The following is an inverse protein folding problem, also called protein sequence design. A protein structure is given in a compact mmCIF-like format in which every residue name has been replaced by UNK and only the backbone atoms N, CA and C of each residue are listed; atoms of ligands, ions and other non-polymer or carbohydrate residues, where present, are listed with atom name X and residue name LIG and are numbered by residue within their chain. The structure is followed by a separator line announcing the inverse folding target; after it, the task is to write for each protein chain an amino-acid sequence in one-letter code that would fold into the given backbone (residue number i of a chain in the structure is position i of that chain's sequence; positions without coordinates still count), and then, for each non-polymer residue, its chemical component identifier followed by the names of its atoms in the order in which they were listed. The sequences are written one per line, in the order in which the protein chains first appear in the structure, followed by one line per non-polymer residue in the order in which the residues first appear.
data_IF_726345060717
#
_entry.id   IF_726345060717
#
_cell.length_a   1.000
_cell.length_b   1.000
_cell.length_c   1.000
_cell.angle_alpha   90.00
_cell.angle_beta   90.00
_cell.angle_gamma   90.00
#
_symmetry.space_group_name_H-M   'P 1'
#
loop_
_entity.id
_entity.type
_entity.pdbx_description
1 polymer ?
#
# COMPACT_ATOMS: atom_id res chain seq x y z
N UNK A 1 -39.55 1.14 6.96
CA UNK A 1 -38.61 1.45 6.48
C UNK A 1 -37.59 2.89 6.78
N UNK A 2 -37.74 3.01 7.48
CA UNK A 2 -36.73 4.74 8.50
C UNK A 2 -35.53 4.24 8.33
N UNK A 3 -35.02 2.90 8.81
CA UNK A 3 -34.06 2.30 8.82
C UNK A 3 -32.47 2.59 7.91
N UNK A 4 -33.82 2.33 6.92
CA UNK A 4 -32.30 2.76 5.48
C UNK A 4 -32.20 4.07 5.44
N UNK A 5 -33.03 5.08 5.46
CA UNK A 5 -32.47 6.71 5.60
C UNK A 5 -31.68 6.99 6.74
N UNK A 6 -31.60 6.91 7.74
CA UNK A 6 -30.46 6.97 8.56
C UNK A 6 -29.17 6.33 8.65
N UNK A 7 -29.04 4.93 7.61
CA UNK A 7 -28.19 4.58 7.29
C UNK A 7 -27.40 5.49 6.10
N UNK A 8 -28.19 5.93 5.55
CA UNK A 8 -27.72 6.97 3.85
C UNK A 8 -27.03 8.27 5.06
N UNK A 9 -27.74 8.63 5.84
CA UNK A 9 -26.95 10.33 6.47
C UNK A 9 -26.32 10.11 7.56
N UNK A 10 -25.84 9.03 7.81
CA UNK A 10 -24.41 8.21 8.29
C UNK A 10 -23.60 8.14 7.68
N UNK A 11 -24.10 7.32 6.07
CA UNK A 11 -22.46 7.08 5.09
C UNK A 11 -22.05 8.11 4.74
N UNK A 12 -23.40 9.53 4.32
CA UNK A 12 -23.11 10.60 3.89
C UNK A 12 -21.73 11.38 5.13
N UNK A 13 -22.32 11.45 6.26
CA UNK A 13 -22.01 12.29 7.15
C UNK A 13 -19.97 11.55 7.24
N UNK A 14 -20.15 10.14 7.27
CA UNK A 14 -18.83 9.45 7.62
C UNK A 14 -17.83 9.96 6.04
N UNK A 15 -18.40 10.02 5.00
CA UNK A 15 -17.34 10.56 3.47
C UNK A 15 -16.98 11.54 3.49
N UNK A 16 -17.76 12.49 4.21
CA UNK A 16 -17.65 14.04 4.33
C UNK A 16 -16.52 14.23 5.37
N UNK A 17 -16.75 13.48 6.46
CA UNK A 17 -15.45 13.68 7.48
C UNK A 17 -14.00 12.99 6.73
N UNK A 18 -13.99 11.95 6.06
CA UNK A 18 -13.29 11.29 5.39
C UNK A 18 -12.26 12.63 4.48
N UNK A 19 -13.49 12.95 3.69
CA UNK A 19 -12.74 14.22 2.70
C UNK A 19 -12.18 14.94 3.33
N UNK A 20 -12.53 15.69 4.03
CA UNK A 20 -11.91 16.56 5.08
C UNK A 20 -11.09 16.21 6.10
N UNK A 21 -10.61 14.89 6.06
CA UNK A 21 -9.18 14.65 6.65
C UNK A 21 -8.27 14.31 5.77
N UNK A 22 -8.36 13.92 4.40
CA UNK A 22 -7.46 13.99 3.34
C UNK A 22 -7.16 15.28 2.50
N UNK A 23 -8.50 16.26 3.21
CA UNK A 23 -7.65 17.68 2.86
C UNK A 23 -6.58 18.17 3.69
N UNK A 24 -6.89 17.90 5.00
CA UNK A 24 -5.99 18.46 6.27
C UNK A 24 -4.82 17.60 6.02
N UNK A 25 -4.36 16.51 5.75
CA UNK A 25 -3.42 16.00 5.49
C UNK A 25 -2.59 16.36 4.00
N UNK A 26 -3.15 16.91 2.83
CA UNK A 26 -2.81 18.03 2.00
C UNK A 26 -2.30 19.29 2.51
N UNK A 27 -2.66 19.61 3.36
CA UNK A 27 -2.61 21.15 3.71
C UNK A 27 -1.81 20.86 4.85
N UNK A 28 -1.56 20.16 5.96
CA UNK A 28 -0.59 20.20 6.70
C UNK A 28 0.68 19.31 6.33
N UNK A 29 1.00 18.59 5.39
CA UNK A 29 2.37 18.72 4.35
C UNK A 29 2.79 19.67 3.36
N UNK A 30 1.60 20.39 2.97
CA UNK A 30 2.35 21.48 2.09
C UNK A 30 2.80 22.76 2.73
N UNK A 31 2.20 22.85 4.19
CA UNK A 31 2.97 23.91 5.28
C UNK A 31 4.16 23.66 5.95
N UNK A 32 4.16 21.96 6.06
CA UNK A 32 5.51 21.47 6.09
C UNK A 32 6.80 21.95 5.40
N UNK A 33 6.44 21.54 3.69
CA UNK A 33 7.36 21.72 3.13
C UNK A 33 7.62 23.43 2.99
N UNK A 34 7.12 24.54 3.39
CA UNK A 34 7.31 25.92 2.87
C UNK A 34 7.93 26.11 4.71
N UNK A 35 7.88 25.82 5.35
CA UNK A 35 8.14 25.95 7.18
C UNK A 35 9.71 25.72 7.00
N UNK A 36 9.87 24.17 6.57
CA UNK A 36 10.88 23.73 6.86
C UNK A 36 12.70 24.40 6.60
N UNK A 37 12.69 25.40 5.46
CA UNK A 37 13.50 25.80 5.71
C UNK A 37 14.01 26.84 5.90
N UNK A 38 13.08 27.58 7.25
CA UNK A 38 13.44 28.54 8.05
C UNK A 38 13.37 28.11 9.49
N UNK A 39 12.67 27.08 10.10
CA UNK A 39 12.33 27.39 10.93
C UNK A 39 11.81 25.64 11.40
N UNK A 40 13.28 24.70 11.56
CA UNK A 40 12.78 23.35 11.41
C UNK A 40 12.18 22.80 13.13
N UNK A 41 12.11 23.48 14.16
CA UNK A 41 11.92 22.91 15.40
C UNK A 41 10.03 23.31 15.72
N UNK A 42 9.68 24.45 14.49
CA UNK A 42 8.31 25.06 14.45
C UNK A 42 7.93 24.23 13.53
N UNK A 43 8.42 23.27 12.60
CA UNK A 43 7.78 22.67 11.55
C UNK A 43 7.42 20.88 11.92
N UNK A 44 8.53 20.38 13.17
CA UNK A 44 8.17 19.75 13.59
C UNK A 44 7.11 19.60 14.02
N UNK A 45 7.10 20.88 15.15
CA UNK A 45 5.45 20.47 15.88
C UNK A 45 4.19 20.72 15.44
N UNK A 46 3.89 21.45 14.03
CA UNK A 46 3.12 21.83 12.93
C UNK A 46 2.40 20.21 12.95
N UNK A 47 3.50 19.34 12.68
CA UNK A 47 3.43 18.13 11.69
C UNK A 47 2.68 17.43 12.79
N UNK A 48 3.25 17.09 14.37
CA UNK A 48 2.66 16.71 15.56
C UNK A 48 1.15 17.38 15.67
N UNK A 49 0.78 18.03 15.47
CA UNK A 49 -0.33 19.03 15.92
C UNK A 49 -1.59 18.36 14.79
N UNK A 50 -0.90 18.58 13.67
CA UNK A 50 -1.83 18.52 12.26
C UNK A 50 -1.98 16.32 12.60
N UNK A 51 -1.39 15.93 12.96
CA UNK A 51 -1.03 14.38 13.04
C UNK A 51 -2.27 14.07 13.83
N UNK A 52 -1.96 14.11 15.26
CA UNK A 52 -2.55 14.44 16.09
C UNK A 52 -4.47 14.90 16.08
N UNK A 53 -4.54 16.24 15.30
CA UNK A 53 -6.11 16.46 14.56
C UNK A 53 -6.38 15.33 14.11
N UNK A 54 -5.87 14.66 12.96
CA UNK A 54 -6.47 14.08 12.17
C UNK A 54 -6.83 12.65 12.49
N UNK A 55 -5.96 11.98 13.87
CA UNK A 55 -5.96 10.54 14.87
C UNK A 55 -7.43 11.14 15.27
N UNK A 56 -7.47 12.13 16.08
CA UNK A 56 -9.13 12.46 16.87
C UNK A 56 -10.21 12.09 16.07
N UNK A 57 -10.22 12.76 14.35
CA UNK A 57 -11.70 12.95 13.53
C UNK A 57 -11.49 11.55 13.15
N UNK A 58 -10.52 10.82 12.88
CA UNK A 58 -10.35 9.17 12.58
C UNK A 58 -11.12 8.01 13.79
N UNK A 59 -10.88 9.37 15.03
CA UNK A 59 -11.57 8.11 15.87
C UNK A 59 -13.04 8.26 16.03
N UNK A 60 -13.80 9.84 16.04
CA UNK A 60 -15.27 10.00 15.63
C UNK A 60 -16.00 9.00 14.69
N UNK A 61 -15.13 8.76 13.34
CA UNK A 61 -15.96 7.90 12.48
C UNK A 61 -16.99 6.77 13.08
N UNK A 62 -17.74 6.37 13.02
CA UNK A 62 -18.84 5.23 13.24
C UNK A 62 -18.99 3.92 12.47
N UNK A 63 -18.35 3.99 11.39
CA UNK A 63 -18.20 3.05 10.49
C UNK A 63 -16.89 1.52 11.04
N UNK A 64 -16.20 2.20 12.37
CA UNK A 64 -15.37 1.24 12.83
C UNK A 64 -15.66 -0.37 12.96
N UNK A 65 -17.14 0.01 13.39
CA UNK A 65 -17.31 -1.08 14.19
C UNK A 65 -17.66 -2.37 13.04
N UNK A 66 -18.18 -2.03 12.02
CA UNK A 66 -18.67 -3.28 10.35
C UNK A 66 -17.03 -3.66 9.79
N UNK A 67 -15.98 -2.71 9.94
CA UNK A 67 -14.54 -2.82 9.78
C UNK A 67 -13.93 -4.16 10.80
N UNK A 68 -14.01 -3.55 12.12
CA UNK A 68 -13.36 -4.42 13.17
C UNK A 68 -14.30 -6.02 12.73
N UNK A 69 -15.49 -6.23 12.46
CA UNK A 69 -15.92 -7.36 12.41
C UNK A 69 -15.63 -7.92 11.36
N UNK A 70 -15.29 -7.32 10.21
CA UNK A 70 -15.09 -8.54 8.39
C UNK A 70 -13.20 -8.34 9.00
N UNK A 71 -12.78 -7.56 9.57
CA UNK A 71 -11.06 -8.09 9.95
C UNK A 71 -11.46 -9.46 10.67
N UNK A 72 -12.24 -9.15 11.88
CA UNK A 72 -11.93 -10.69 12.79
C UNK A 72 -12.68 -11.64 12.34
N UNK A 73 -13.85 -12.02 10.78
CA UNK A 73 -14.49 -12.73 10.20
C UNK A 73 -13.34 -13.33 9.15
N UNK A 74 -12.83 -12.10 8.22
CA UNK A 74 -11.45 -12.41 7.68
C UNK A 74 -10.35 -13.14 8.51
N UNK A 75 -10.34 -13.25 9.07
CA UNK A 75 -8.98 -13.82 10.08
C UNK A 75 -9.61 -15.55 10.54
N UNK A 76 -10.79 -15.78 11.49
CA UNK A 76 -11.44 -16.68 11.02
C UNK A 76 -11.53 -17.46 10.09
N UNK A 77 -11.85 -16.89 8.88
CA UNK A 77 -11.33 -17.84 7.80
C UNK A 77 -9.98 -17.98 7.21
N UNK A 78 -9.36 -17.01 7.15
CA UNK A 78 -7.75 -17.32 6.86
C UNK A 78 -7.04 -18.71 8.01
N UNK A 79 -8.17 -18.55 9.16
CA UNK A 79 -7.40 -19.78 10.28
C UNK A 79 -7.85 -20.97 9.71
N UNK A 80 -9.11 -21.05 8.68
CA UNK A 80 -9.50 -22.58 8.33
C UNK A 80 -9.16 -22.83 7.09
N UNK A 81 -7.87 -21.58 6.44
CA UNK A 81 -7.10 -22.16 5.72
C UNK A 81 -5.94 -22.96 5.96
N UNK A 82 -6.32 -24.62 5.59
CA UNK A 82 -4.99 -25.43 6.41
C UNK A 82 -3.97 -24.94 5.42
N UNK A 83 -2.58 -24.68 5.90
CA UNK A 83 -1.28 -23.90 5.59
C UNK A 83 -0.34 -24.99 4.71
N UNK A 84 -0.42 -25.26 3.55
CA UNK A 84 0.56 -25.86 2.98
C UNK A 84 1.57 -26.16 3.51
N UNK A 85 2.14 -27.33 3.62
CA UNK A 85 3.28 -28.16 4.36
C UNK A 85 4.15 -27.22 3.55
N UNK A 86 5.54 -26.92 4.95
CA UNK A 86 6.49 -26.09 4.38
C UNK A 86 7.34 -26.66 3.07
N UNK A 87 7.21 -27.97 2.81
CA UNK A 87 7.78 -28.96 1.70
C UNK A 87 7.15 -28.53 0.22
N UNK A 88 6.11 -28.36 0.38
CA UNK A 88 5.26 -28.14 -0.83
C UNK A 88 5.35 -26.58 -1.10
N UNK A 89 5.17 -25.40 -0.43
CA UNK A 89 5.68 -24.21 -0.94
C UNK A 89 7.26 -23.83 -1.41
N UNK A 90 8.12 -24.66 -0.52
CA UNK A 90 9.99 -24.87 -1.04
C UNK A 90 9.91 -25.57 -2.36
N UNK A 91 8.77 -26.45 -2.49
CA UNK A 91 9.08 -27.06 -3.85
C UNK A 91 8.87 -26.60 -4.93
N UNK A 92 7.77 -25.14 -4.70
CA UNK A 92 7.34 -24.81 -5.95
C UNK A 92 8.14 -23.01 -5.92
N UNK A 93 8.75 -22.52 -5.19
CA UNK A 93 9.41 -21.51 -4.68
C UNK A 93 11.08 -22.18 -5.71
N UNK A 94 11.03 -23.03 -5.10
CA UNK A 94 12.39 -23.63 -5.76
C UNK A 94 12.89 -23.90 -7.85
N UNK A 95 11.57 -24.13 -7.95
CA UNK A 95 10.86 -24.76 -8.95
C UNK A 95 10.93 -23.14 -9.81
N UNK A 96 10.38 -22.49 -9.65
CA UNK A 96 9.93 -20.99 -9.92
C UNK A 96 11.72 -20.13 -10.14
N UNK A 97 12.65 -20.31 -8.77
CA UNK A 97 13.44 -19.51 -9.14
C UNK A 97 14.82 -20.56 -10.03
N UNK A 98 14.71 -21.87 -10.14
CA UNK A 98 15.70 -22.39 -11.28
C UNK A 98 15.05 -21.88 -12.55
N UNK A 99 14.14 -21.14 -12.74
CA UNK A 99 13.73 -21.00 -14.14
C UNK A 99 13.91 -20.00 -14.17
N UNK A 100 13.88 -18.54 -13.20
CA UNK A 100 14.21 -17.28 -13.57
C UNK A 100 15.58 -17.57 -13.88
N UNK A 101 16.43 -18.33 -12.93
CA UNK A 101 17.85 -18.26 -12.91
C UNK A 101 18.54 -18.74 -14.45
N UNK A 102 17.65 -20.00 -15.30
CA UNK A 102 17.63 -20.36 -16.35
C UNK A 102 17.35 -19.34 -17.72
N UNK A 103 16.04 -18.45 -17.29
CA UNK A 103 15.97 -17.40 -18.21
C UNK A 103 16.99 -16.07 -18.32
N UNK A 104 17.45 -16.43 -17.05
CA UNK A 104 18.38 -14.95 -16.75
C UNK A 104 19.99 -15.42 -17.66
N UNK A 105 20.16 -16.84 -17.55
CA UNK A 105 21.20 -17.04 -18.29
C UNK A 105 21.61 -17.58 -19.75
N UNK A 106 20.04 -17.36 -19.83
CA UNK A 106 19.41 -17.30 -21.36
C UNK A 106 19.97 -16.27 -21.90
N UNK A 107 18.92 -15.62 -21.36
CA UNK A 107 18.72 -13.84 -22.02
C UNK A 107 20.06 -13.36 -22.38
N UNK A 108 20.79 -13.18 -21.43
CA UNK A 108 22.75 -12.89 -21.02
C UNK A 108 22.70 -13.47 -22.52
N UNK A 109 23.32 -14.90 -22.43
CA UNK A 109 23.72 -15.60 -23.99
C UNK A 109 23.20 -15.04 -25.07
N UNK A 110 21.93 -14.88 -25.64
CA UNK A 110 21.36 -14.52 -26.53
C UNK A 110 21.86 -12.90 -26.67
N UNK A 111 22.02 -12.44 -25.92
CA UNK A 111 22.64 -10.94 -25.40
C UNK A 111 23.84 -10.68 -26.46
N UNK A 112 24.50 -11.66 -25.97
CA UNK A 112 26.25 -11.29 -26.25
C UNK A 112 26.32 -11.85 -27.51
N UNK A 113 25.95 -13.57 -28.32
CA UNK A 113 25.49 -13.66 -29.31
C UNK A 113 25.15 -12.60 -30.05
N UNK A 114 24.16 -11.71 -30.07
CA UNK A 114 23.41 -10.98 -31.41
C UNK A 114 24.70 -9.73 -31.25
N UNK A 115 24.97 -9.40 -30.31
CA UNK A 115 26.46 -8.40 -29.84
C UNK A 115 27.71 -8.99 -30.71
N UNK A 116 27.91 -10.17 -30.39
CA UNK A 116 29.44 -10.81 -31.35
C UNK A 116 28.89 -10.95 -32.90
N UNK A 117 27.52 -11.33 -33.36
CA UNK A 117 27.47 -11.34 -34.80
C UNK A 117 27.34 -10.26 -35.47
N UNK A 118 26.75 -9.07 -34.65
CA UNK A 118 26.47 -7.85 -34.79
C UNK A 118 28.29 -7.29 -35.29
N UNK A 119 28.98 -6.92 -34.56
CA UNK A 119 30.57 -6.54 -34.24
C UNK A 119 30.73 -6.96 -35.30
N UNK A 120 30.79 -8.57 -35.44
CA UNK A 120 31.62 -9.14 -36.70
C UNK A 120 31.44 -8.66 -38.11
N UNK A 121 29.76 -8.37 -38.20
CA UNK A 121 29.26 -8.21 -39.60
C UNK A 121 28.94 -6.96 -40.16
N UNK A 122 28.67 -6.08 -38.64
CA UNK A 122 28.56 -4.36 -39.17
C UNK A 122 29.87 -3.69 -39.16
N UNK A 123 30.80 -4.18 -38.23
CA UNK A 123 32.25 -3.50 -38.23
C UNK A 123 33.02 -3.79 -39.02
N UNK A 124 32.65 -4.88 -39.92
CA UNK A 124 33.62 -5.14 -40.70
C UNK A 124 33.20 -4.37 -42.11
#
# INVERSE_FOLDING_TARGET
MSNYFIKIFSIFSDKIKYLLIFFLAITSTSVFCMLYKKFIFFSILILIISFLLEFILIYTIERKIIFIKFIKESLCEVKKIVWPKPKETIQITITVFSFVLFMTFFLRSVDKFLEFFLYNLILR
#
